data_IF_720075861981
#
_entry.id   IF_720075861981
#
_cell.length_a   1.000
_cell.length_b   1.000
_cell.length_c   1.000
_cell.angle_alpha   90.00
_cell.angle_beta   90.00
_cell.angle_gamma   90.00
#
_symmetry.space_group_name_H-M   'P 1'
#
loop_
_entity.id
_entity.type
_entity.pdbx_description
1 polymer ?
#
# COMPACT_ATOMS: atom_id res chain seq x y z
N UNK A 1 -10.97 -10.60 -3.16
CA UNK A 1 -11.89 -9.45 -4.02
C UNK A 1 -11.24 -8.36 -3.63
N UNK A 2 -10.69 -8.03 -2.31
CA UNK A 2 -10.08 -6.87 -2.15
C UNK A 2 -8.99 -6.36 -2.96
N UNK A 3 -7.94 -7.29 -3.00
CA UNK A 3 -6.99 -6.84 -3.92
C UNK A 3 -7.23 -6.74 -5.30
N UNK A 4 -7.76 -7.66 -5.82
CA UNK A 4 -7.52 -7.79 -7.48
C UNK A 4 -8.82 -6.99 -7.81
N UNK A 5 -9.85 -6.67 -6.88
CA UNK A 5 -11.40 -5.56 -7.06
C UNK A 5 -10.59 -4.52 -7.48
N UNK A 6 -9.61 -3.57 -6.32
CA UNK A 6 -9.10 -2.55 -6.18
C UNK A 6 -8.53 -2.09 -7.57
N UNK A 7 -7.64 -3.00 -7.48
CA UNK A 7 -6.91 -2.89 -9.35
C UNK A 7 -7.88 -2.66 -10.31
N UNK A 8 -8.89 -3.84 -10.64
CA UNK A 8 -10.20 -3.30 -12.04
C UNK A 8 -10.78 -2.08 -11.46
N UNK A 9 -10.76 -1.87 -10.35
CA UNK A 9 -11.99 -0.44 -10.04
C UNK A 9 -10.48 0.98 -10.01
N UNK A 10 -9.70 0.63 -9.98
CA UNK A 10 -8.58 1.72 -10.23
C UNK A 10 -8.58 2.02 -11.79
N UNK A 11 -8.41 0.82 -12.30
CA UNK A 11 -8.56 0.74 -13.37
C UNK A 11 -9.77 1.27 -14.59
N UNK A 12 -10.59 0.99 -13.75
CA UNK A 12 -11.96 1.86 -15.00
C UNK A 12 -11.72 3.61 -14.34
N UNK A 13 -11.28 3.72 -12.93
CA UNK A 13 -11.83 5.14 -12.48
C UNK A 13 -10.50 6.14 -13.30
N UNK A 14 -9.28 5.64 -13.71
CA UNK A 14 -8.04 6.10 -14.23
C UNK A 14 -8.56 6.40 -15.63
N UNK A 15 -9.38 5.85 -16.43
CA UNK A 15 -9.58 5.96 -17.69
C UNK A 15 -10.88 7.62 -17.62
N UNK A 16 -11.09 7.41 -16.26
CA UNK A 16 -12.56 8.75 -16.06
C UNK A 16 -11.99 9.68 -15.89
N UNK A 17 -12.88 10.95 -15.32
CA UNK A 17 -13.09 12.18 -14.27
C UNK A 17 -12.15 11.55 -13.30
N UNK A 18 -12.45 11.18 -12.36
CA UNK A 18 -12.12 10.87 -11.39
C UNK A 18 -10.52 10.78 -11.11
N UNK A 19 -9.67 10.74 -12.04
CA UNK A 19 -8.38 11.09 -12.11
C UNK A 19 -8.03 12.54 -11.58
N UNK A 20 -8.54 13.60 -11.83
CA UNK A 20 -9.29 14.23 -10.92
C UNK A 20 -9.35 14.68 -9.61
N UNK A 21 -9.51 13.95 -8.92
CA UNK A 21 -10.28 14.14 -7.53
C UNK A 21 -9.34 12.64 -6.60
N UNK A 22 -7.56 12.61 -6.82
CA UNK A 22 -6.89 11.32 -6.32
C UNK A 22 -7.09 11.95 -4.80
N UNK A 23 -6.16 13.46 -4.76
CA UNK A 23 -6.43 13.97 -3.53
C UNK A 23 -7.72 13.64 -2.31
N UNK A 24 -8.77 13.70 -2.95
CA UNK A 24 -10.08 13.65 -2.17
C UNK A 24 -9.97 12.72 -2.12
N UNK A 25 -9.90 11.18 -2.63
CA UNK A 25 -10.22 9.82 -2.48
C UNK A 25 -8.80 9.68 -1.51
N UNK A 26 -7.64 9.55 -1.22
CA UNK A 26 -6.87 9.69 -0.38
C UNK A 26 -7.08 10.24 1.10
N UNK A 27 -7.52 11.27 1.06
CA UNK A 27 -7.98 11.83 2.29
C UNK A 27 -9.26 10.95 2.43
N UNK A 28 -10.51 10.70 1.98
CA UNK A 28 -11.34 9.79 2.29
C UNK A 28 -10.73 7.89 2.89
N UNK A 29 -9.86 7.51 2.55
CA UNK A 29 -9.32 6.34 2.38
C UNK A 29 -8.41 6.44 4.07
N UNK A 30 -7.56 7.75 3.81
CA UNK A 30 -7.59 7.89 5.13
C UNK A 30 -7.76 8.20 6.63
N UNK A 31 -9.31 8.42 6.30
CA UNK A 31 -10.44 8.79 7.15
C UNK A 31 -11.02 7.22 7.31
N UNK A 32 -10.91 6.54 6.47
CA UNK A 32 -11.78 5.01 6.18
C UNK A 32 -10.79 4.07 7.09
N UNK A 33 -9.33 4.26 7.12
CA UNK A 33 -8.80 3.50 7.95
C UNK A 33 -8.26 4.06 9.29
N UNK A 34 -8.29 5.47 9.67
CA UNK A 34 -8.73 5.83 10.95
C UNK A 34 -9.45 5.39 11.65
N UNK A 35 -10.50 5.95 10.94
CA UNK A 35 -12.02 5.53 11.48
C UNK A 35 -11.96 4.22 12.28
N UNK A 36 -11.27 2.88 11.22
CA UNK A 36 -11.68 1.61 11.48
C UNK A 36 -10.47 1.39 12.24
N UNK A 37 -9.32 2.26 12.62
CA UNK A 37 -8.60 1.46 13.61
C UNK A 37 -9.43 1.77 14.97
N UNK A 38 -9.76 3.14 15.08
CA UNK A 38 -9.75 4.15 16.88
C UNK A 38 -11.12 3.60 16.77
N UNK A 39 -12.07 3.43 16.22
CA UNK A 39 -13.38 3.13 16.42
C UNK A 39 -14.07 1.92 16.54
N UNK A 40 -13.27 0.70 15.95
CA UNK A 40 -13.55 -1.22 15.84
C UNK A 40 -12.24 -1.49 16.36
N UNK A 41 -11.09 -1.42 15.73
CA UNK A 41 -10.17 -2.40 16.25
C UNK A 41 -9.34 -2.28 17.47
N UNK A 42 -9.27 -1.50 17.79
CA UNK A 42 -8.60 -0.88 18.94
C UNK A 42 -9.50 -1.42 19.93
N UNK A 43 -10.95 -0.26 20.14
CA UNK A 43 -11.92 -0.88 21.16
C UNK A 43 -12.12 -2.29 21.45
N UNK A 44 -12.40 -3.15 20.58
CA UNK A 44 -11.93 -4.52 20.32
C UNK A 44 -10.68 -5.32 20.99
N UNK A 45 -9.92 -4.77 20.72
CA UNK A 45 -8.20 -5.41 21.57
C UNK A 45 -8.20 -5.01 22.90
N UNK A 46 -8.88 -3.37 23.10
CA UNK A 46 -9.06 -3.78 25.12
C UNK A 46 -9.85 -4.10 25.12
N UNK A 47 -11.27 -4.39 24.86
CA UNK A 47 -12.16 -5.43 25.43
C UNK A 47 -11.62 -6.62 25.63
N UNK A 48 -10.54 -7.20 25.95
CA UNK A 48 -9.69 -8.04 25.76
C UNK A 48 -9.10 -8.31 27.33
N UNK A 49 -8.87 -10.02 27.64
CA UNK A 49 -8.10 -9.70 28.80
C UNK A 49 -6.66 -9.34 29.02
N UNK A 50 -5.98 -8.46 27.54
CA UNK A 50 -4.64 -8.69 27.10
C UNK A 50 -4.44 -7.44 28.61
N UNK A 51 -3.03 -7.35 28.88
CA UNK A 51 -3.00 -6.00 29.43
C UNK A 51 -2.98 -4.73 28.73
N UNK A 52 -3.48 -3.67 29.21
CA UNK A 52 -3.24 -2.46 28.42
C UNK A 52 -2.57 -1.83 27.79
N UNK A 53 -1.07 -2.20 28.92
CA UNK A 53 0.25 -2.10 28.83
C UNK A 53 0.90 -2.58 27.83
N UNK A 54 0.26 -3.53 27.82
CA UNK A 54 1.26 -4.53 26.28
C UNK A 54 0.66 -4.15 25.02
N UNK A 55 -0.73 -3.96 25.05
CA UNK A 55 -1.37 -3.30 23.95
C UNK A 55 -1.06 -2.23 23.08
N UNK A 56 -0.53 -0.91 24.15
CA UNK A 56 -0.13 -0.11 24.15
C UNK A 56 1.67 -0.04 22.90
N UNK A 57 1.84 -0.60 23.84
CA UNK A 57 3.38 -1.19 23.71
C UNK A 57 3.58 -2.29 22.20
N UNK A 58 2.38 -3.16 21.64
CA UNK A 58 2.23 -3.27 20.47
C UNK A 58 2.00 -2.36 19.80
N UNK A 59 1.56 -1.80 19.86
CA UNK A 59 0.84 -0.47 19.28
C UNK A 59 1.83 0.47 18.83
N UNK A 60 3.22 0.99 19.76
CA UNK A 60 3.84 1.53 19.20
C UNK A 60 4.95 0.73 18.84
N UNK A 61 5.18 -0.36 18.68
CA UNK A 61 6.21 -1.27 18.34
C UNK A 61 5.61 -1.80 16.73
N UNK A 62 4.59 -1.55 16.35
CA UNK A 62 4.01 -1.90 14.75
C UNK A 62 3.74 -0.09 14.45
N UNK A 63 3.67 0.87 14.98
CA UNK A 63 3.74 1.73 14.19
C UNK A 63 5.39 2.16 13.60
N UNK A 64 6.13 1.63 14.78
CA UNK A 64 7.87 1.88 14.72
C UNK A 64 7.68 0.99 13.46
N UNK A 65 8.02 -0.15 13.66
CA UNK A 65 7.70 -1.30 12.77
C UNK A 65 7.47 -1.03 10.98
N UNK A 66 5.68 -0.36 10.91
CA UNK A 66 5.71 0.23 9.84
C UNK A 66 6.67 1.30 9.05
N UNK A 67 6.91 2.29 10.18
CA UNK A 67 7.68 3.69 9.66
C UNK A 67 9.33 2.44 9.11
N UNK A 68 10.06 2.34 9.48
CA UNK A 68 10.61 1.28 9.27
C UNK A 68 10.43 0.26 8.15
N UNK A 69 9.63 0.21 7.55
CA UNK A 69 9.13 -0.65 6.60
C UNK A 69 9.51 0.12 5.51
N UNK A 70 8.55 1.55 5.62
CA UNK A 70 8.51 2.41 4.32
C UNK A 70 9.51 2.98 4.51
N UNK A 71 10.44 3.10 5.44
CA UNK A 71 11.93 3.91 5.16
C UNK A 71 12.97 2.90 4.58
N UNK A 72 12.83 1.42 4.60
CA UNK A 72 13.49 1.09 4.15
C UNK A 72 13.48 0.77 2.84
N UNK A 73 11.90 0.92 2.58
CA UNK A 73 11.33 0.93 0.45
C UNK A 73 12.35 2.08 0.19
N UNK A 74 12.03 3.14 0.83
CA UNK A 74 12.57 4.24 0.10
C UNK A 74 13.72 4.03 0.13
N UNK A 75 14.73 3.67 1.20
CA UNK A 75 16.36 3.58 0.80
C UNK A 75 16.76 2.87 -0.33
N UNK A 76 16.16 1.66 -0.53
CA UNK A 76 16.26 1.05 -1.77
C UNK A 76 16.11 1.85 -3.29
N UNK A 77 14.96 2.52 -3.09
CA UNK A 77 14.64 3.46 -4.44
C UNK A 77 15.83 4.34 -4.46
N UNK A 78 16.65 4.96 -3.12
CA UNK A 78 17.29 6.31 -3.27
C UNK A 78 18.78 5.97 -3.98
N UNK A 79 19.20 4.60 -3.90
CA UNK A 79 20.49 4.40 -4.30
C UNK A 79 21.01 4.27 -5.71
N UNK A 80 19.61 4.04 -6.52
CA UNK A 80 20.01 4.50 -8.24
C UNK A 80 20.71 5.65 -8.56
N UNK A 81 20.15 6.80 -8.19
CA UNK A 81 20.99 7.90 -8.59
C UNK A 81 22.21 8.93 -8.46
N UNK A 82 23.24 7.84 -8.12
CA UNK A 82 24.60 8.66 -7.87
C UNK A 82 25.43 7.99 -8.65
N UNK A 83 25.62 7.33 -10.47
CA UNK A 83 26.83 7.14 -10.71
C UNK A 83 26.38 8.51 -12.08
N UNK A 84 26.45 9.54 -12.13
CA UNK A 84 27.04 10.47 -13.69
C UNK A 84 28.40 11.55 -13.10
N UNK A 85 29.66 11.33 -13.26
CA UNK A 85 30.41 11.13 -13.98
C UNK A 85 30.57 12.66 -14.23
N UNK A 86 31.33 13.47 -13.20
CA UNK A 86 32.63 14.79 -14.36
C UNK A 86 32.34 14.79 -15.56
N UNK A 87 32.62 15.12 -16.13
CA UNK A 87 33.38 15.57 -17.34
C UNK A 87 33.07 16.99 -17.85
N UNK A 88 34.37 18.08 -17.49
CA UNK A 88 34.27 19.63 -17.94
C UNK A 88 34.14 19.13 -19.57
N UNK A 89 33.53 19.93 -20.15
CA UNK A 89 33.98 20.46 -21.54
C UNK A 89 33.16 21.42 -22.01
N UNK A 90 34.07 22.41 -22.32
CA UNK A 90 33.57 24.10 -23.09
C UNK A 90 32.21 24.55 -23.85
N UNK A 91 31.59 24.95 -23.83
CA UNK A 91 31.65 26.33 -24.87
C UNK A 91 30.71 25.49 -26.46
N UNK A 92 29.18 25.36 -26.51
CA UNK A 92 28.88 26.01 -27.56
C UNK A 92 27.21 26.58 -27.29
N UNK A 93 27.01 27.67 -27.83
CA UNK A 93 25.42 27.78 -27.88
C UNK A 93 24.79 27.05 -29.36
N UNK A 94 23.75 26.27 -28.72
CA UNK A 94 22.64 26.49 -29.20
C UNK A 94 21.56 26.32 -28.80
N UNK A 95 20.56 26.68 -29.28
CA UNK A 95 18.91 26.27 -28.73
C UNK A 95 18.34 25.46 -29.41
N UNK A 96 18.29 24.73 -28.14
CA UNK A 96 17.69 23.10 -28.51
C UNK A 96 16.80 22.72 -27.12
N UNK A 97 15.68 22.79 -27.68
CA UNK A 97 14.10 22.29 -27.02
C UNK A 97 14.46 21.11 -26.07
N UNK A 98 14.91 21.25 -25.17
CA UNK A 98 14.90 19.86 -24.49
C UNK A 98 13.63 19.28 -24.03
N UNK A 99 13.55 18.32 -25.19
CA UNK A 99 12.86 17.39 -24.80
C UNK A 99 12.80 16.21 -23.71
N UNK A 100 12.27 16.58 -22.24
CA UNK A 100 12.58 15.69 -21.58
C UNK A 100 11.83 14.20 -21.26
N UNK A 101 12.83 13.06 -21.96
CA UNK A 101 12.85 12.31 -22.15
C UNK A 101 12.74 11.22 -20.82
N UNK A 102 11.88 11.21 -19.76
CA UNK A 102 12.18 10.55 -18.40
C UNK A 102 12.19 9.30 -18.43
N UNK A 103 13.29 8.41 -19.47
CA UNK A 103 12.85 6.92 -19.31
C UNK A 103 13.15 6.72 -17.11
N UNK A 104 11.76 5.85 -17.14
CA UNK A 104 12.08 5.86 -15.81
C UNK A 104 13.07 4.00 -16.64
N UNK A 105 13.63 3.54 -15.54
CA UNK A 105 15.31 2.60 -16.13
C UNK A 105 13.59 1.32 -15.56
N UNK A 106 14.23 0.56 -16.51
CA UNK A 106 12.72 -0.95 -16.33
C UNK A 106 13.18 -1.75 -14.96
N UNK A 107 14.19 -1.23 -13.98
CA UNK A 107 14.65 -1.55 -12.82
C UNK A 107 14.03 -1.46 -12.05
N UNK A 108 12.74 0.07 -11.66
CA UNK A 108 12.23 0.56 -10.78
C UNK A 108 10.72 0.27 -10.99
N UNK A 109 10.39 -0.49 -12.08
CA UNK A 109 9.08 -1.16 -12.13
C UNK A 109 8.97 -2.53 -11.76
N UNK A 110 10.07 -3.07 -11.58
CA UNK A 110 9.82 -4.56 -10.48
C UNK A 110 10.17 -4.12 -9.26
N UNK A 111 11.00 -2.87 -8.74
CA UNK A 111 10.65 -2.34 -6.79
C UNK A 111 9.46 -2.04 -6.88
N UNK A 112 8.85 -1.45 -7.77
CA UNK A 112 7.63 -0.84 -7.63
C UNK A 112 6.39 -2.38 -7.17
N UNK A 113 6.40 -2.85 -8.11
CA UNK A 113 5.76 -4.38 -7.93
C UNK A 113 6.08 -5.04 -6.75
N UNK A 114 7.16 -4.94 -6.29
CA UNK A 114 7.67 -5.50 -4.98
C UNK A 114 7.26 -5.00 -3.88
N UNK A 115 7.16 -3.75 -3.65
CA UNK A 115 6.64 -3.44 -2.92
C UNK A 115 5.67 -3.17 -2.61
N UNK A 116 4.31 -2.96 -3.58
CA UNK A 116 2.93 -3.48 -3.28
C UNK A 116 2.92 -4.96 -2.99
N UNK A 117 3.87 -5.78 -4.11
CA UNK A 117 3.01 -7.10 -3.54
C UNK A 117 3.55 -7.69 -1.69
N UNK A 118 4.23 -6.98 -1.12
CA UNK A 118 4.42 -7.08 -0.22
C UNK A 118 2.95 -6.61 1.12
N UNK A 119 2.78 -5.29 0.34
CA UNK A 119 1.83 -4.39 1.06
C UNK A 119 0.46 -4.88 0.66
N UNK A 120 0.25 -5.29 0.24
CA UNK A 120 -0.86 -6.45 -0.48
C UNK A 120 -0.97 -7.47 0.10
N UNK A 121 0.35 -7.94 0.85
CA UNK A 121 0.38 -9.52 1.33
C UNK A 121 -0.13 -9.54 2.84
N UNK A 122 0.71 -7.81 3.21
CA UNK A 122 0.36 -7.23 4.81
C UNK A 122 -1.35 -7.18 4.84
N UNK A 123 -1.92 -6.60 3.85
CA UNK A 123 -3.32 -6.23 4.08
C UNK A 123 -4.77 -7.63 3.81
N UNK A 124 -3.71 -8.58 3.10
CA UNK A 124 -4.07 -10.18 3.46
C UNK A 124 -4.36 -10.58 4.55
N UNK A 125 -3.26 -10.62 5.51
CA UNK A 125 -2.84 -10.99 6.69
C UNK A 125 -3.99 -10.35 7.45
N UNK A 126 -3.99 -8.38 7.82
CA UNK A 126 -4.79 -7.69 8.40
C UNK A 126 -6.33 -8.18 8.15
N UNK A 127 -6.61 -7.98 7.23
CA UNK A 127 -8.07 -8.65 6.69
C UNK A 127 -8.39 -9.74 7.75
N UNK A 128 -7.54 -10.67 7.64
CA UNK A 128 -7.96 -12.28 7.74
C UNK A 128 -7.97 -12.21 9.69
N UNK A 129 -7.17 -11.44 10.11
CA UNK A 129 -6.83 -11.40 11.64
C UNK A 129 -8.45 -10.43 11.98
N UNK A 130 -8.87 -9.48 11.16
CA UNK A 130 -9.67 -8.84 11.71
C UNK A 130 -11.43 -10.01 11.40
N UNK A 131 -11.42 -10.29 10.32
CA UNK A 131 -11.88 -11.35 10.32
C UNK A 131 -12.34 -12.75 11.22
N UNK A 132 -11.36 -13.37 11.87
CA UNK A 132 -11.38 -14.02 12.80
C UNK A 132 -11.72 -13.54 14.24
N UNK A 133 -11.51 -11.94 14.49
CA UNK A 133 -11.81 -11.27 15.68
C UNK A 133 -13.56 -11.15 15.52
N UNK A 134 -14.09 -11.00 14.68
CA UNK A 134 -15.54 -10.89 14.36
C UNK A 134 -15.68 -10.52 12.61
N UNK A 135 -16.87 -10.76 12.70
CA UNK A 135 -17.17 -11.01 11.02
C UNK A 135 -17.66 -9.49 10.74
N UNK A 136 -17.77 -8.38 11.35
CA UNK A 136 -18.46 -7.12 10.89
C UNK A 136 -17.01 -6.52 10.80
N UNK A 137 -16.06 -7.00 12.25
CA UNK A 137 -14.86 -6.04 12.50
C UNK A 137 -14.25 -6.44 10.84
N UNK A 138 -14.23 -7.78 10.27
CA UNK A 138 -13.44 -7.92 8.75
C UNK A 138 -14.46 -7.47 7.84
N UNK A 139 -15.43 -7.19 7.62
CA UNK A 139 -15.96 -6.34 6.92
C UNK A 139 -15.42 -5.04 6.18
N UNK A 140 -15.72 -4.38 7.53
CA UNK A 140 -15.35 -2.55 7.83
C UNK A 140 -13.62 -2.92 7.47
N UNK A 141 -12.78 -3.52 7.61
CA UNK A 141 -11.44 -3.89 7.53
C UNK A 141 -10.87 -3.78 5.83
N UNK A 142 -11.78 -4.79 5.60
CA UNK A 142 -11.44 -5.32 4.18
C UNK A 142 -12.23 -3.74 3.01
N UNK A 143 -13.21 -3.04 3.94
CA UNK A 143 -13.52 -1.77 2.82
C UNK A 143 -13.16 -0.87 3.35
N UNK A 144 -12.18 -0.64 3.99
CA UNK A 144 -11.07 0.19 4.52
C UNK A 144 -9.83 -0.14 3.38
N UNK A 145 -9.37 -1.11 3.36
CA UNK A 145 -8.09 -1.63 2.60
C UNK A 145 -8.95 -1.47 1.31
N UNK A 146 -9.94 -1.40 0.72
CA UNK A 146 -10.43 -1.29 -0.33
C UNK A 146 -10.39 0.18 -0.90
N UNK A 147 -10.80 0.94 0.32
CA UNK A 147 -10.76 2.39 0.19
C UNK A 147 -9.76 2.99 -0.20
N UNK A 148 -8.45 2.67 0.23
CA UNK A 148 -6.68 3.54 0.44
C UNK A 148 -6.18 2.23 -0.76
N UNK A 149 -6.07 0.87 -1.14
CA UNK A 149 -5.93 -0.16 -2.28
C UNK A 149 -6.47 0.56 -3.43
N UNK A 150 -7.51 1.33 -4.16
CA UNK A 150 -8.26 2.17 -5.09
C UNK A 150 -6.99 3.28 -5.86
N UNK A 151 -6.74 4.31 -4.92
CA UNK A 151 -5.86 5.70 -5.31
C UNK A 151 -4.44 4.98 -5.09
N UNK A 152 -4.09 3.98 -4.64
CA UNK A 152 -2.43 3.30 -4.78
C UNK A 152 -2.42 3.15 -6.17
N UNK A 153 -3.23 1.74 -6.47
CA UNK A 153 -2.90 1.03 -7.79
C UNK A 153 -3.35 2.31 -8.73
N UNK A 154 -4.45 3.22 -8.65
CA UNK A 154 -4.11 4.25 -9.79
C UNK A 154 -2.67 4.90 -9.91
N UNK A 155 -2.13 5.20 -8.63
CA UNK A 155 -1.08 5.77 -9.10
C UNK A 155 -0.17 4.63 -9.35
N UNK A 156 0.38 3.87 -9.48
CA UNK A 156 0.75 2.63 -9.57
C UNK A 156 0.74 2.51 -11.45
N UNK A 157 -0.97 2.29 -11.54
CA UNK A 157 -1.17 2.50 -13.65
C UNK A 157 -0.63 3.29 -13.88
N UNK A 158 -0.81 4.48 -13.23
CA UNK A 158 0.05 5.96 -13.85
C UNK A 158 1.37 5.53 -14.38
N UNK A 159 2.05 5.55 -13.26
CA UNK A 159 3.50 5.13 -13.16
C UNK A 159 4.01 4.20 -14.50
N UNK A 160 3.16 3.00 -14.39
CA UNK A 160 3.33 1.62 -15.02
C UNK A 160 3.16 2.45 -16.79
N UNK A 161 2.00 2.98 -16.50
CA UNK A 161 1.57 3.46 -18.14
C UNK A 161 2.67 4.38 -18.82
N UNK A 162 2.76 5.26 -18.16
CA UNK A 162 3.65 6.21 -18.48
C UNK A 162 5.34 5.34 -18.85
N UNK A 163 5.94 4.65 -18.28
CA UNK A 163 7.12 3.61 -19.09
C UNK A 163 6.63 3.06 -20.02
N UNK A 164 5.31 3.09 -20.61
CA UNK A 164 4.85 1.94 -21.65
C UNK A 164 4.41 2.41 -22.81
N UNK A 165 4.23 3.25 -23.91
CA UNK A 165 3.54 4.38 -25.20
C UNK A 165 2.85 3.32 -25.74
N UNK A 166 2.58 2.49 -25.57
CA UNK A 166 2.47 1.03 -26.46
C UNK A 166 0.58 0.78 -26.00
N UNK A 167 -0.29 0.53 -26.58
CA UNK A 167 -1.52 -0.30 -26.13
C UNK A 167 -1.41 -1.86 -25.60
N UNK A 168 -0.68 -2.49 -26.00
CA UNK A 168 -0.33 -3.54 -25.78
C UNK A 168 0.15 -3.69 -24.07
N UNK A 169 1.30 -2.47 -23.48
CA UNK A 169 1.38 -2.56 -22.55
C UNK A 169 0.83 -1.88 -21.33
N UNK A 170 -0.40 -1.15 -21.91
CA UNK A 170 -1.42 -1.08 -20.96
C UNK A 170 -2.02 -2.74 -19.87
N UNK A 171 -2.41 -3.25 -20.69
CA UNK A 171 -2.45 -4.63 -20.40
C UNK A 171 -1.58 -5.07 -20.03
N UNK A 172 -0.55 -4.86 -20.11
CA UNK A 172 0.76 -5.45 -19.22
C UNK A 172 0.82 -5.20 -17.77
N UNK A 173 0.97 -3.67 -17.71
CA UNK A 173 0.26 -2.70 -16.29
C UNK A 173 -0.28 -3.72 -15.37
N UNK A 174 -1.48 -3.28 -16.32
CA UNK A 174 -2.99 -3.66 -15.64
C UNK A 174 -2.58 -5.16 -14.89
N UNK A 175 -1.73 -6.26 -16.02
CA UNK A 175 -1.85 -7.62 -15.54
C UNK A 175 -0.85 -7.72 -14.12
N UNK A 176 0.34 -6.92 -14.19
CA UNK A 176 0.97 -6.70 -13.36
C UNK A 176 0.79 -6.56 -12.06
N UNK A 177 0.02 -5.20 -11.88
CA UNK A 177 -0.70 -4.83 -10.96
C UNK A 177 -2.11 -5.86 -10.67
N UNK A 178 -2.80 -6.49 -11.47
CA UNK A 178 -3.66 -7.61 -10.61
C UNK A 178 -2.92 -8.64 -10.06
N UNK A 179 -1.58 -8.96 -10.27
CA UNK A 179 -0.97 -10.10 -9.65
C UNK A 179 -0.34 -9.64 -8.56
N UNK A 180 0.01 -8.16 -8.25
CA UNK A 180 0.35 -7.84 -7.09
C UNK A 180 -0.87 -7.52 -6.29
N UNK A 181 -2.11 -7.25 -6.85
CA UNK A 181 -3.27 -7.15 -5.87
C UNK A 181 -3.64 -9.20 -5.76
N UNK A 182 -3.12 -10.04 -6.17
CA UNK A 182 -3.56 -11.40 -6.00
C UNK A 182 -3.10 -11.91 -4.72
N UNK A 183 -2.08 -11.30 -4.34
CA UNK A 183 -1.16 -11.22 -3.26
C UNK A 183 -1.93 -11.26 -1.97
N UNK A 184 -3.05 -10.47 -2.39
CA UNK A 184 -3.65 -9.98 -1.03
C UNK A 184 -4.60 -11.34 -0.43
N UNK A 185 -4.81 -12.11 -1.63
CA UNK A 185 -5.44 -13.60 -0.82
C UNK A 185 -4.63 -14.68 -0.40
N UNK A 186 -3.10 -14.49 -0.69
CA UNK A 186 -2.22 -15.58 0.08
C UNK A 186 -1.76 -14.92 1.72
N UNK A 187 -2.29 -13.62 1.61
CA UNK A 187 -1.58 -13.07 3.03
C UNK A 187 -3.10 -13.15 3.77
N UNK A 188 -4.42 -13.36 2.85
CA UNK A 188 -5.03 -14.00 3.80
C UNK A 188 -4.85 -14.86 4.42
N UNK A 189 -5.13 -16.18 3.27
CA UNK A 189 -4.90 -17.66 3.85
C UNK A 189 -3.88 -17.95 4.63
N UNK A 190 -2.48 -17.12 4.39
CA UNK A 190 -1.25 -16.99 5.99
C UNK A 190 -1.80 -16.87 7.00
N UNK A 191 -2.30 -15.66 7.00
CA UNK A 191 -2.94 -14.62 7.91
C UNK A 191 -4.07 -15.52 8.68
N UNK A 192 -5.47 -16.32 7.96
CA UNK A 192 -5.98 -17.39 9.10
C UNK A 192 -5.16 -18.47 9.39
N UNK A 193 -4.21 -19.20 8.52
CA UNK A 193 -3.45 -19.83 9.31
C UNK A 193 -3.21 -19.60 10.82
N UNK A 194 -2.37 -18.27 10.37
CA UNK A 194 -1.22 -17.76 11.75
C UNK A 194 -2.16 -17.88 12.92
N UNK A 195 -3.28 -17.07 12.78
CA UNK A 195 -4.29 -16.41 13.87
C UNK A 195 -5.21 -17.92 14.82
N UNK A 196 -5.22 -19.16 13.60
CA UNK A 196 -6.52 -19.40 14.04
C UNK A 196 -5.23 -20.61 14.91
N UNK A 197 -3.58 -20.82 14.95
CA UNK A 197 -2.94 -21.52 15.91
C UNK A 197 -2.23 -20.33 16.54
N UNK A 198 -2.41 -19.18 17.30
CA UNK A 198 -2.00 -18.05 17.95
C UNK A 198 -3.38 -17.28 18.55
N UNK A 199 -4.57 -17.95 18.96
CA UNK A 199 -5.62 -17.21 18.83
C UNK A 199 -5.86 -16.84 20.33
N UNK A 200 -5.55 -17.09 21.36
CA UNK A 200 -4.77 -16.27 21.96
C UNK A 200 -4.32 -15.11 22.02
N UNK A 201 -3.46 -14.89 21.05
CA UNK A 201 -2.95 -13.42 20.45
C UNK A 201 -3.79 -12.35 19.65
N UNK A 202 -4.79 -13.00 19.59
CA UNK A 202 -5.89 -11.86 18.82
C UNK A 202 -5.56 -10.71 18.94
N UNK A 203 -6.18 -10.51 20.02
CA UNK A 203 -5.56 -9.06 20.35
C UNK A 203 -4.61 -8.03 20.23
N UNK A 204 -3.41 -8.68 20.12
CA UNK A 204 -1.88 -7.60 19.46
C UNK A 204 -2.27 -7.94 17.96
N UNK A 205 -2.35 -9.11 17.53
CA UNK A 205 -3.22 -9.02 15.79
C UNK A 205 -3.93 -7.63 15.68
N UNK A 206 -4.65 -7.15 16.02
CA UNK A 206 -5.85 -6.31 16.01
C UNK A 206 -4.91 -5.29 16.25
N UNK A 207 -4.06 -5.16 17.34
CA UNK A 207 -3.61 -3.95 17.71
C UNK A 207 -2.68 -3.31 16.31
N UNK A 208 -1.79 -5.00 15.90
CA UNK A 208 -0.95 -4.69 14.75
C UNK A 208 -1.10 -4.10 13.56
N UNK A 209 -2.68 -4.81 13.52
CA UNK A 209 -3.32 -4.26 12.06
C UNK A 209 -3.65 -2.56 12.42
N UNK A 210 -4.25 -2.28 13.51
CA UNK A 210 -4.36 -0.40 13.59
C UNK A 210 -3.43 0.10 13.92
N UNK A 211 -2.25 -0.60 13.75
CA UNK A 211 -0.68 0.74 14.15
C UNK A 211 -0.80 0.59 12.35
N UNK A 212 -0.93 -0.48 11.55
CA UNK A 212 -0.62 -0.12 9.87
C UNK A 212 -1.72 0.81 9.33
N UNK A 213 -3.06 0.39 9.69
CA UNK A 213 -3.46 1.45 9.24
C UNK A 213 -3.74 2.68 9.87
N UNK A 214 -2.88 3.08 11.03
CA UNK A 214 -2.63 4.53 11.80
C UNK A 214 -1.29 5.22 10.63
N UNK A 215 -0.65 4.35 10.58
CA UNK A 215 0.76 4.58 10.25
C UNK A 215 0.13 4.78 8.39
N UNK A 216 -0.47 3.88 7.71
CA UNK A 216 -0.79 4.26 6.19
C UNK A 216 -1.80 5.32 5.89
N UNK A 217 -2.93 5.95 6.97
CA UNK A 217 -3.55 6.79 6.79
C UNK A 217 -2.96 8.32 7.08
N UNK A 218 -1.63 7.92 7.85
CA UNK A 218 -1.00 9.22 8.40
C UNK A 218 -0.06 10.07 6.97
N UNK A 219 0.84 8.84 6.55
CA UNK A 219 1.42 8.32 5.62
C UNK A 219 0.75 8.96 3.99
N UNK A 220 -0.36 9.03 4.03
CA UNK A 220 -1.26 9.04 2.91
C UNK A 220 -2.24 10.99 3.11
N UNK A 221 -1.50 11.17 4.17
CA UNK A 221 -2.06 12.94 4.72
C UNK A 221 -1.34 13.90 4.78
N UNK A 222 0.10 13.39 4.74
CA UNK A 222 1.69 14.18 4.48
C UNK A 222 2.29 14.59 3.00
#
# INVERSE_FOLDING_TARGET
IAGIGSVWLAAALSFGVLARYTQHMLSLAAGALLSTAFMHLLPEAFESQAGANDLFLTLLIGLLFFFMLDKAELWHHGHEHHHQSNSQDLNHDHHHKAHYHSHVPQAGSWALLTGDSVHCFGDGVLIASAFMADVRLGVVAALAVLAHEVPHHMGDLAVLSQSFQNRNNKRLALFKVSLAGAVTAIGGMVGYWLVNQLQDYLPYFLVIVSSSFIYVALADLI
#
